data_IF_857197762816
#
_entry.id   IF_857197762816
#
_cell.length_a   1.000
_cell.length_b   1.000
_cell.length_c   1.000
_cell.angle_alpha   90.00
_cell.angle_beta   90.00
_cell.angle_gamma   90.00
#
_symmetry.space_group_name_H-M   'P 1'
#
loop_
_entity.id
_entity.type
_entity.pdbx_description
1 polymer ?
#
# COMPACT_ATOMS: atom_id res chain seq x y z
N UNK A 1 15.52 33.22 -21.80
CA UNK A 1 15.91 31.68 -21.70
C UNK A 1 15.03 31.09 -21.30
N UNK A 2 13.96 30.51 -21.76
CA UNK A 2 12.76 29.58 -21.25
C UNK A 2 12.85 28.21 -21.17
N UNK A 3 13.61 27.46 -20.01
CA UNK A 3 13.32 26.51 -20.17
C UNK A 3 12.03 25.28 -20.09
N UNK A 4 12.20 25.06 -21.53
CA UNK A 4 10.49 24.23 -21.37
C UNK A 4 10.94 23.19 -20.84
N UNK A 5 10.05 22.26 -19.72
CA UNK A 5 9.85 21.40 -18.83
C UNK A 5 9.11 21.05 -19.54
N UNK A 6 9.21 19.43 -20.82
CA UNK A 6 8.35 18.74 -21.47
C UNK A 6 7.91 17.90 -19.96
N UNK A 7 6.91 18.23 -19.56
CA UNK A 7 6.33 16.96 -18.52
C UNK A 7 5.39 16.25 -19.86
N UNK A 8 6.37 15.13 -19.63
CA UNK A 8 5.81 14.07 -20.75
C UNK A 8 4.91 13.35 -19.97
N UNK A 9 3.84 13.28 -19.82
CA UNK A 9 2.50 12.87 -19.46
C UNK A 9 2.56 11.55 -20.66
N UNK A 10 2.79 10.67 -19.68
CA UNK A 10 2.84 9.36 -20.56
C UNK A 10 1.26 9.23 -19.98
N UNK A 11 0.38 9.00 -21.37
CA UNK A 11 -0.99 8.46 -20.60
C UNK A 11 -0.70 6.70 -20.87
N UNK A 12 -0.32 6.19 -19.56
CA UNK A 12 -0.43 4.85 -19.33
C UNK A 12 -2.24 4.73 -19.17
N UNK A 13 -2.92 4.89 -19.38
CA UNK A 13 -4.11 4.34 -19.75
C UNK A 13 -4.01 3.09 -20.52
N UNK A 14 -4.11 1.58 -19.68
CA UNK A 14 -3.52 0.70 -20.42
C UNK A 14 -3.86 0.26 -21.96
N UNK A 15 -2.96 -0.37 -22.96
CA UNK A 15 -2.82 -1.17 -23.99
C UNK A 15 -3.69 -1.91 -23.70
N UNK A 16 -4.94 -1.87 -24.02
CA UNK A 16 -6.04 -3.19 -24.00
C UNK A 16 -5.76 -3.91 -25.54
N UNK A 17 -5.29 -5.11 -25.07
CA UNK A 17 -4.50 -5.60 -26.58
C UNK A 17 -6.14 -6.44 -26.48
N UNK A 18 -6.26 -6.14 -27.46
CA UNK A 18 -7.86 -6.81 -28.40
C UNK A 18 -7.26 -8.05 -28.31
N UNK A 19 -7.35 -9.15 -27.50
CA UNK A 19 -7.57 -10.62 -28.14
C UNK A 19 -8.50 -10.96 -27.12
N UNK A 20 -9.21 -11.42 -27.86
CA UNK A 20 -10.49 -12.25 -27.18
C UNK A 20 -10.54 -13.53 -26.55
N UNK A 21 -9.66 -13.57 -25.09
CA UNK A 21 -9.81 -13.97 -24.19
C UNK A 21 -9.66 -13.70 -22.59
N UNK A 22 -10.52 -13.29 -21.71
CA UNK A 22 -10.82 -12.56 -20.63
C UNK A 22 -9.55 -11.80 -20.01
N UNK A 23 -9.60 -10.79 -21.08
CA UNK A 23 -7.67 -10.37 -21.08
C UNK A 23 -7.76 -9.71 -19.21
N UNK A 24 -7.44 -10.37 -18.40
CA UNK A 24 -6.83 -9.30 -17.42
C UNK A 24 -6.33 -7.81 -17.64
N UNK A 25 -6.86 -7.15 -17.28
CA UNK A 25 -6.72 -6.05 -17.48
C UNK A 25 -5.26 -5.34 -16.97
N UNK A 26 -4.32 -5.31 -17.48
CA UNK A 26 -2.72 -4.58 -16.81
C UNK A 26 -2.70 -3.26 -16.97
N UNK A 27 -2.41 -2.86 -15.84
CA UNK A 27 -2.10 -0.89 -15.87
C UNK A 27 -0.75 -1.23 -15.81
N UNK A 28 0.22 -0.67 -16.77
CA UNK A 28 1.83 -0.65 -16.57
C UNK A 28 2.39 0.47 -15.79
N UNK A 29 1.42 1.37 -15.27
CA UNK A 29 1.94 2.00 -14.29
C UNK A 29 0.21 3.02 -13.79
N UNK A 30 -0.17 3.31 -12.17
CA UNK A 30 -0.46 3.91 -12.11
C UNK A 30 -0.03 4.63 -10.74
N UNK A 31 0.05 5.64 -10.54
CA UNK A 31 0.94 6.67 -9.94
C UNK A 31 -0.31 7.23 -8.86
N UNK A 32 0.24 7.08 -7.71
CA UNK A 32 -0.48 7.74 -6.63
C UNK A 32 0.17 9.34 -5.63
N UNK A 33 0.03 10.10 -5.63
CA UNK A 33 0.00 11.61 -5.47
C UNK A 33 0.43 11.62 -3.68
N UNK A 34 -0.84 10.65 -3.16
CA UNK A 34 -0.89 10.88 -2.03
C UNK A 34 -2.12 9.77 -1.70
N UNK A 35 -1.72 9.19 -0.36
CA UNK A 35 -2.83 8.42 0.00
C UNK A 35 -4.45 8.37 0.04
N UNK A 36 -5.55 7.61 0.15
CA UNK A 36 -6.99 7.92 0.57
C UNK A 36 -6.83 8.44 1.64
N UNK A 37 -6.06 7.19 2.60
CA UNK A 37 -6.02 7.35 4.03
C UNK A 37 -4.86 8.81 4.45
N UNK A 38 -5.31 10.07 4.74
CA UNK A 38 -4.13 11.05 5.06
C UNK A 38 -3.19 10.37 6.24
N UNK A 39 -3.60 10.03 7.26
CA UNK A 39 -2.88 9.26 8.23
C UNK A 39 -2.45 7.46 8.43
N UNK A 40 -1.97 7.31 8.65
CA UNK A 40 -1.48 5.59 9.41
C UNK A 40 -2.66 5.56 10.84
N UNK A 41 -3.70 4.61 9.85
CA UNK A 41 -4.73 4.01 11.16
C UNK A 41 -4.86 2.57 11.74
N UNK A 42 -4.71 2.85 13.23
CA UNK A 42 -4.58 1.27 13.77
C UNK A 42 -5.56 0.47 13.35
N UNK A 43 -5.50 -0.64 13.16
CA UNK A 43 -6.00 -1.74 12.88
C UNK A 43 -6.28 -2.98 13.86
N UNK A 44 -7.50 -3.24 14.05
CA UNK A 44 -8.08 -3.95 14.77
C UNK A 44 -7.74 -5.29 15.07
N UNK A 45 -6.43 -5.85 14.52
CA UNK A 45 -5.25 -6.81 14.70
C UNK A 45 -4.07 -6.50 15.24
N UNK A 46 -3.81 -5.32 15.58
CA UNK A 46 -2.76 -4.95 15.79
C UNK A 46 -1.42 -4.22 14.92
N UNK A 47 -1.78 -4.38 13.73
CA UNK A 47 -1.26 -3.61 12.78
C UNK A 47 -1.43 -1.80 11.95
N UNK A 48 -0.63 -1.21 12.00
CA UNK A 48 -0.93 0.22 11.35
C UNK A 48 -1.31 0.17 9.93
N UNK A 49 -2.08 0.73 8.89
CA UNK A 49 -2.11 0.81 8.03
C UNK A 49 -2.12 2.13 7.27
N UNK A 50 -1.82 2.16 5.99
CA UNK A 50 -2.00 3.58 5.03
C UNK A 50 -2.23 2.91 3.88
N UNK A 51 -3.83 3.42 3.66
CA UNK A 51 -4.29 2.58 2.61
C UNK A 51 -4.26 3.77 0.74
N UNK A 52 -3.85 3.25 0.03
CA UNK A 52 -3.67 4.04 -0.93
C UNK A 52 -5.09 3.82 -1.92
N UNK A 53 -5.43 2.71 -1.77
CA UNK A 53 -6.91 2.54 -2.57
C UNK A 53 -8.25 1.88 -1.33
N UNK A 54 -9.06 2.57 -1.84
CA UNK A 54 -10.31 2.08 -0.92
C UNK A 54 -11.38 2.32 -1.29
N UNK A 55 -12.20 1.16 -2.05
CA UNK A 55 -13.26 1.43 -2.68
C UNK A 55 -14.55 1.32 -1.45
N UNK A 56 -14.27 1.39 -0.75
CA UNK A 56 -15.63 1.02 0.26
C UNK A 56 -16.04 2.89 0.55
N UNK A 57 -16.57 3.56 -0.21
CA UNK A 57 -17.21 4.98 -0.24
C UNK A 57 -16.34 6.07 -0.13
N UNK A 58 -14.75 5.90 0.09
CA UNK A 58 -13.45 7.01 -0.26
C UNK A 58 -12.60 7.69 -1.60
N UNK A 59 -13.00 6.81 -2.40
CA UNK A 59 -12.30 6.55 -3.56
C UNK A 59 -12.92 5.97 -4.66
N UNK A 60 -12.89 6.90 -5.94
CA UNK A 60 -13.55 6.22 -7.40
C UNK A 60 -12.76 5.10 -7.99
N UNK A 61 -13.75 3.37 -7.33
CA UNK A 61 -13.18 2.53 -7.06
C UNK A 61 -13.16 1.86 -8.82
N UNK A 62 -13.82 2.52 -9.86
CA UNK A 62 -13.88 2.09 -11.14
C UNK A 62 -12.75 1.91 -11.94
N UNK A 63 -11.61 2.48 -11.45
CA UNK A 63 -10.03 2.74 -12.23
C UNK A 63 -9.79 1.52 -11.86
N UNK A 64 -9.51 0.80 -10.82
CA UNK A 64 -8.49 0.05 -9.99
C UNK A 64 -9.10 -1.21 -10.12
N UNK A 65 -10.58 -1.46 -9.67
CA UNK A 65 -11.23 -3.06 -9.29
C UNK A 65 -10.47 -3.92 -10.64
N UNK A 66 -10.33 -4.94 -10.35
CA UNK A 66 -10.04 -6.11 -11.10
C UNK A 66 -8.90 -6.01 -11.76
N UNK A 67 -7.86 -4.95 -11.51
CA UNK A 67 -6.33 -4.75 -12.11
C UNK A 67 -5.84 -5.72 -11.48
N UNK A 68 -5.02 -6.68 -12.24
CA UNK A 68 -3.70 -7.40 -12.09
C UNK A 68 -2.94 -6.90 -10.79
N UNK A 69 -2.61 -7.55 -10.19
CA UNK A 69 -1.49 -7.12 -8.65
C UNK A 69 -0.21 -7.68 -9.13
N UNK A 70 0.12 -7.73 -10.18
CA UNK A 70 1.14 -8.84 -10.63
C UNK A 70 2.05 -7.61 -10.44
N UNK A 71 3.40 -7.85 -9.84
CA UNK A 71 4.17 -6.43 -9.92
C UNK A 71 4.15 -5.28 -9.20
N UNK A 72 2.68 -5.35 -8.31
CA UNK A 72 2.16 -3.99 -7.81
C UNK A 72 3.36 -3.44 -6.82
N UNK A 73 3.41 -2.10 -6.67
CA UNK A 73 4.86 -2.15 -5.89
C UNK A 73 4.17 -0.65 -5.05
N UNK A 74 4.35 -0.15 -3.72
CA UNK A 74 4.02 0.76 -3.06
C UNK A 74 5.15 1.61 -2.59
N UNK A 75 5.55 2.80 -3.05
CA UNK A 75 6.79 3.45 -2.49
C UNK A 75 6.19 4.60 -1.82
N UNK A 76 7.05 4.71 -0.22
CA UNK A 76 6.91 5.78 0.50
C UNK A 76 7.87 5.99 1.69
N UNK A 77 7.44 7.38 2.21
CA UNK A 77 8.64 7.89 2.74
C UNK A 77 8.27 7.79 4.11
N UNK A 78 9.28 7.14 5.25
CA UNK A 78 8.81 6.83 6.62
C UNK A 78 9.36 7.57 7.88
N UNK A 79 9.24 7.96 8.62
CA UNK A 79 9.72 9.12 9.59
C UNK A 79 9.58 8.36 11.19
N UNK A 80 10.03 8.71 12.16
CA UNK A 80 9.51 8.13 13.50
C UNK A 80 9.96 6.90 13.39
N UNK A 81 11.09 5.77 12.86
CA UNK A 81 11.13 4.32 13.37
C UNK A 81 12.03 3.96 14.51
N UNK A 82 12.87 5.20 15.15
CA UNK A 82 13.83 5.24 16.00
C UNK A 82 12.58 4.89 17.50
N UNK A 83 11.78 6.06 17.61
CA UNK A 83 10.99 5.56 18.67
C UNK A 83 10.18 4.28 18.60
N UNK A 84 9.47 4.06 17.41
CA UNK A 84 8.62 2.59 17.64
C UNK A 84 9.59 1.75 17.80
N UNK A 85 10.59 1.55 17.50
CA UNK A 85 11.72 0.26 17.92
C UNK A 85 11.97 0.55 19.44
N UNK A 86 12.32 1.72 19.57
CA UNK A 86 12.60 1.74 21.02
C UNK A 86 11.62 1.50 22.28
N UNK A 87 10.23 1.40 21.98
CA UNK A 87 8.90 1.47 22.36
C UNK A 87 8.40 -0.38 22.09
N UNK A 88 8.81 -1.00 20.89
CA UNK A 88 8.41 -2.57 20.81
C UNK A 88 9.97 -3.07 21.16
N UNK A 89 11.11 -3.02 21.09
CA UNK A 89 12.08 -3.64 21.17
C UNK A 89 12.54 -4.58 20.37
N UNK A 90 11.62 -3.75 18.96
CA UNK A 90 12.01 -4.49 17.67
C UNK A 90 13.26 -4.38 16.99
N UNK A 91 13.82 -4.79 16.05
CA UNK A 91 15.09 -4.50 15.40
C UNK A 91 14.80 -3.89 14.26
N UNK A 92 13.48 -4.32 13.78
CA UNK A 92 12.95 -3.80 12.18
C UNK A 92 11.40 -3.46 12.68
N UNK A 93 11.02 -2.29 11.79
CA UNK A 93 9.32 -2.67 11.38
C UNK A 93 9.22 -3.41 9.91
N UNK A 94 8.49 -4.04 10.22
CA UNK A 94 7.71 -5.04 9.16
C UNK A 94 6.66 -4.54 8.55
N UNK A 95 7.21 -4.03 7.14
CA UNK A 95 6.10 -3.11 6.04
C UNK A 95 5.98 -4.43 4.85
N UNK A 96 5.13 -4.09 4.61
CA UNK A 96 4.26 -5.47 3.07
C UNK A 96 3.36 -4.87 2.89
N UNK A 97 2.88 -4.96 1.39
CA UNK A 97 1.50 -4.58 0.68
C UNK A 97 0.43 -5.17 1.15
N UNK A 98 -0.47 -4.92 1.32
CA UNK A 98 -1.91 -5.50 2.08
C UNK A 98 -2.91 -5.09 0.94
N UNK A 99 -3.24 -6.32 0.58
CA UNK A 99 -4.41 -5.88 -0.08
C UNK A 99 -6.06 -7.11 0.31
N UNK A 100 -7.14 -7.28 -0.53
CA UNK A 100 -8.05 -8.09 -0.65
C UNK A 100 -8.21 -8.18 -2.33
N UNK A 101 -8.26 -9.72 -2.69
CA UNK A 101 -8.54 -9.82 -4.35
C UNK A 101 -10.33 -9.60 -4.58
N UNK A 102 -10.17 -9.63 -5.59
CA UNK A 102 -11.80 -9.15 -6.06
C UNK A 102 -12.78 -10.24 -5.53
N UNK A 103 -12.13 -11.79 -5.94
CA UNK A 103 -13.15 -12.91 -5.24
C UNK A 103 -12.53 -13.72 -3.88
N UNK A 104 -12.16 -12.26 -2.80
CA UNK A 104 -11.67 -12.69 -1.79
C UNK A 104 -10.85 -13.85 -1.08
N UNK A 105 -10.34 -14.52 -2.05
CA UNK A 105 -9.36 -15.89 -2.18
C UNK A 105 -8.36 -15.54 -1.62
N UNK A 106 -7.84 -14.16 -1.48
CA UNK A 106 -6.57 -13.34 -0.74
C UNK A 106 -7.37 -12.28 0.11
N UNK A 107 -6.66 -12.09 1.24
CA UNK A 107 -6.76 -11.27 2.12
C UNK A 107 -5.55 -10.74 2.93
N UNK A 108 -5.06 -9.97 2.53
CA UNK A 108 -3.46 -9.38 3.57
C UNK A 108 -3.32 -8.25 4.15
N UNK A 109 -4.72 -7.85 4.38
CA UNK A 109 -5.25 -6.46 5.16
C UNK A 109 -5.15 -6.70 6.40
N UNK A 110 -4.01 -6.90 7.42
CA UNK A 110 -3.59 -6.97 8.71
C UNK A 110 -2.25 -7.26 9.00
N UNK A 111 -2.31 -7.73 10.42
CA UNK A 111 -1.03 -7.97 10.96
C UNK A 111 0.02 -9.57 10.44
N UNK A 112 -0.52 -10.22 9.98
CA UNK A 112 0.47 -11.11 9.56
C UNK A 112 0.86 -10.76 8.42
N UNK A 113 2.66 -10.76 8.41
CA UNK A 113 3.49 -10.74 7.62
C UNK A 113 3.13 -11.68 6.88
N UNK A 114 3.05 -11.52 5.12
CA UNK A 114 3.39 -12.35 4.20
C UNK A 114 4.69 -13.14 4.28
N UNK A 115 4.57 -14.64 4.05
CA UNK A 115 6.45 -14.79 3.90
C UNK A 115 7.35 -14.09 3.38
N UNK A 116 7.09 -13.92 1.91
CA UNK A 116 7.96 -13.41 0.83
C UNK A 116 7.22 -11.30 0.63
N UNK A 117 7.91 -10.62 0.11
CA UNK A 117 7.49 -9.76 0.00
C UNK A 117 7.11 -8.48 0.97
N UNK A 118 7.70 -8.90 2.38
CA UNK A 118 8.33 -8.11 3.33
C UNK A 118 9.82 -6.94 3.59
N UNK A 119 9.42 -5.79 3.73
CA UNK A 119 10.22 -4.84 3.38
C UNK A 119 10.55 -4.83 5.19
N UNK A 120 11.53 -4.34 5.65
CA UNK A 120 12.39 -4.60 7.14
C UNK A 120 12.89 -3.06 6.99
N UNK A 121 11.87 -2.18 7.71
CA UNK A 121 12.33 -0.87 8.42
C UNK A 121 12.99 -0.43 9.31
N UNK A 122 14.69 -0.40 9.64
CA UNK A 122 15.39 0.08 11.00
C UNK A 122 15.84 1.29 10.55
N UNK A 123 15.10 2.79 9.74
CA UNK A 123 15.61 3.81 10.47
C UNK A 123 14.88 4.30 9.18
N UNK A 124 14.54 5.80 8.89
CA UNK A 124 13.77 6.94 8.76
C UNK A 124 13.99 6.52 6.93
N UNK A 125 13.10 6.86 6.20
CA UNK A 125 14.25 7.00 4.57
C UNK A 125 12.89 6.17 4.04
N UNK A 126 12.97 6.56 2.70
CA UNK A 126 11.91 5.84 1.59
C UNK A 126 12.29 4.47 1.35
N UNK A 127 10.97 3.30 1.18
CA UNK A 127 10.97 2.62 1.03
C UNK A 127 9.95 1.87 -0.08
N UNK A 128 10.02 0.52 -0.49
CA UNK A 128 9.22 0.07 -1.55
C UNK A 128 8.27 -1.17 -0.90
N UNK A 129 7.51 -1.70 -1.15
CA UNK A 129 6.48 -2.71 -0.32
C UNK A 129 6.17 -3.79 -1.81
N UNK A 130 6.55 -4.59 -1.99
CA UNK A 130 5.86 -5.10 -3.42
C UNK A 130 4.73 -6.37 -3.36
N UNK A 131 4.04 -6.71 -4.08
CA UNK A 131 3.24 -7.90 -4.06
C UNK A 131 4.08 -8.98 -4.63
N UNK A 132 4.44 -9.88 -3.82
CA UNK A 132 4.49 -10.85 -3.97
C UNK A 132 3.85 -12.41 -4.18
N UNK A 133 2.42 -12.23 -4.33
CA UNK A 133 1.12 -13.38 -4.31
C UNK A 133 1.30 -13.94 -5.72
N UNK A 134 0.22 -14.37 -6.15
CA UNK A 134 0.10 -14.96 -7.53
C UNK A 134 -0.49 -13.76 -8.12
N UNK A 135 0.15 -14.12 -9.86
CA UNK A 135 0.24 -13.23 -10.77
C UNK A 135 -1.81 -12.97 -11.05
N UNK A 136 -2.06 -13.77 -10.58
CA UNK A 136 -3.47 -14.56 -11.14
C UNK A 136 -4.05 -13.35 -10.57
N UNK A 137 -4.45 -13.02 -9.34
CA UNK A 137 -4.53 -12.27 -8.49
C UNK A 137 -4.83 -10.91 -9.10
N UNK A 138 -6.03 -10.40 -9.01
CA UNK A 138 -7.10 -9.16 -9.18
C UNK A 138 -7.71 -8.13 -7.66
N UNK A 139 -7.44 -7.22 -7.85
CA UNK A 139 -7.17 -6.05 -6.91
C UNK A 139 -8.94 -6.14 -6.34
N UNK A 140 -9.29 -6.12 -5.35
CA UNK A 140 -10.40 -6.11 -4.91
C UNK A 140 -10.88 -4.70 -4.47
N UNK A 141 -11.42 -4.24 -3.40
CA UNK A 141 -11.97 -3.21 -2.59
C UNK A 141 -10.86 -1.99 -1.92
N UNK A 142 -9.65 -3.10 -1.16
CA UNK A 142 -8.09 -2.24 -0.37
C UNK A 142 -7.12 -2.78 -0.78
N UNK A 143 -6.43 -1.58 -0.85
CA UNK A 143 -4.67 -1.88 -1.19
C UNK A 143 -4.13 -0.66 -0.73
N UNK A 144 -2.78 -1.02 0.33
CA UNK A 144 -2.18 -0.17 1.10
C UNK A 144 -0.62 -0.76 1.40
N UNK A 145 -0.16 -0.06 2.42
CA UNK A 145 1.15 -0.58 3.18
C UNK A 145 0.74 -1.20 4.55
N UNK A 146 0.93 -2.29 4.81
CA UNK A 146 0.46 -2.54 6.45
C UNK A 146 1.76 -2.62 6.81
N UNK A 147 1.97 -2.14 8.27
CA UNK A 147 3.33 -2.36 8.98
C UNK A 147 2.86 -3.06 10.63
N UNK A 148 3.11 -4.26 10.84
CA UNK A 148 3.20 -5.30 11.82
C UNK A 148 3.48 -5.15 12.70
N UNK A 149 2.85 -5.73 13.99
CA UNK A 149 3.38 -5.52 15.08
C UNK A 149 3.61 -4.23 16.05
N UNK A 150 3.16 -2.90 15.58
CA UNK A 150 3.48 -1.84 15.89
C UNK A 150 2.44 -0.82 16.76
N UNK A 151 0.82 -1.30 16.42
CA UNK A 151 -0.11 -0.48 17.54
C UNK A 151 0.36 0.09 18.72
N UNK A 152 0.93 -0.81 18.61
CA UNK A 152 0.96 -0.63 20.88
C UNK A 152 1.83 0.09 20.66
N UNK A 153 2.87 0.71 19.98
CA UNK A 153 3.70 1.56 20.37
C UNK A 153 3.63 3.16 19.40
N UNK A 154 2.29 3.18 18.89
CA UNK A 154 1.46 4.15 18.19
C UNK A 154 0.54 4.85 19.41
N UNK A 155 0.79 6.19 19.19
CA UNK A 155 -0.47 7.05 19.66
C UNK A 155 -1.64 7.40 18.56
N UNK A 156 -2.81 7.34 18.77
CA UNK A 156 -4.08 6.48 18.25
C UNK A 156 -5.11 7.93 18.78
N UNK A 157 -5.84 8.81 17.83
CA UNK A 157 -6.95 9.88 18.23
C UNK A 157 -8.34 8.64 18.43
N UNK A 158 -9.52 9.14 19.02
CA UNK A 158 -10.89 7.82 18.98
C UNK A 158 -10.97 7.36 17.86
N UNK A 159 -10.96 7.80 15.93
CA UNK A 159 -10.95 7.58 15.08
C UNK A 159 -9.97 6.52 14.80
N UNK A 160 -9.28 6.08 15.62
CA UNK A 160 -7.82 4.99 15.40
C UNK A 160 -6.12 5.55 13.94
N UNK A 161 -6.87 6.67 13.84
CA UNK A 161 -5.71 8.03 13.17
C UNK A 161 -4.17 7.45 14.47
N UNK A 162 -3.40 7.68 13.42
CA UNK A 162 -1.98 7.85 14.19
C UNK A 162 -1.64 8.83 14.35
N UNK A 163 -1.43 9.49 15.59
CA UNK A 163 -1.21 10.95 16.22
C UNK A 163 0.39 11.13 16.59
N UNK A 164 1.09 10.29 16.90
CA UNK A 164 2.29 10.03 17.25
C UNK A 164 3.13 8.95 17.18
N UNK A 165 4.39 9.19 16.78
CA UNK A 165 5.48 7.54 16.62
C UNK A 165 6.05 6.94 15.27
N UNK A 166 4.70 6.92 14.35
CA UNK A 166 5.38 6.34 13.17
C UNK A 166 4.93 7.72 12.21
N UNK A 167 4.99 8.43 11.14
CA UNK A 167 4.23 8.99 9.88
C UNK A 167 4.95 8.39 8.59
N UNK A 168 4.16 7.89 7.71
CA UNK A 168 3.70 7.86 6.47
C UNK A 168 3.41 8.73 5.50
#
# INVERSE_FOLDING_TARGET
LAGAMALSLIPSVGLVSEKADAAVSTVDKVVFDKAVESKLVGGDSGEARLLVFNNWGKYDPNALEGISMKDASITFNVEGVADVLAKTGAKSIKAFLGLNSSDWSVNTLGNTAPADGVTEIEKDGTYTVTYTGSSTITLGNQMGVMFADIDSALEKDDDKNVTAGLKV
#
